data_IF_162497042962
#
_entry.id   IF_162497042962
#
_cell.length_a   1.000
_cell.length_b   1.000
_cell.length_c   1.000
_cell.angle_alpha   90.00
_cell.angle_beta   90.00
_cell.angle_gamma   90.00
#
_symmetry.space_group_name_H-M   'P 1'
#
loop_
_entity.id
_entity.type
_entity.pdbx_description
1 polymer ?
#
# COMPACT_ATOMS: atom_id res chain seq x y z
N UNK A 1 -16.69 -14.40 -0.42
CA UNK A 1 -15.11 -15.18 -0.52
C UNK A 1 -14.65 -16.25 -1.37
N UNK A 2 -14.48 -16.40 -3.18
CA UNK A 2 -14.11 -17.34 -2.84
C UNK A 2 -12.88 -18.11 -2.54
N UNK A 3 -12.75 -19.41 -2.28
CA UNK A 3 -11.83 -19.66 -1.19
C UNK A 3 -10.96 -20.56 -2.31
N UNK A 4 -9.36 -20.86 -1.90
CA UNK A 4 -9.07 -19.84 -0.64
C UNK A 4 -8.59 -18.30 -1.72
N UNK A 5 -8.50 -17.83 -0.07
CA UNK A 5 -8.98 -15.98 -0.44
C UNK A 5 -7.18 -16.20 -0.09
N UNK A 6 -6.64 -16.15 -1.35
CA UNK A 6 -5.15 -15.47 -1.45
C UNK A 6 -4.63 -14.36 -1.02
N UNK A 7 -5.04 -12.97 -0.57
CA UNK A 7 -5.39 -11.77 -0.19
C UNK A 7 -4.96 -11.86 1.23
N UNK A 8 -5.37 -12.37 1.88
CA UNK A 8 -5.69 -12.65 3.52
C UNK A 8 -4.45 -14.04 3.78
N UNK A 9 -3.85 -14.41 3.05
CA UNK A 9 -2.59 -15.59 3.43
C UNK A 9 -1.69 -14.81 4.82
N UNK A 10 -1.61 -15.13 5.95
CA UNK A 10 -1.03 -14.31 6.99
C UNK A 10 0.81 -14.82 6.95
N UNK A 11 1.19 -13.80 7.71
CA UNK A 11 3.26 -14.27 6.95
C UNK A 11 3.10 -14.73 7.90
N UNK A 12 4.91 -14.93 8.74
CA UNK A 12 5.12 -15.75 9.47
C UNK A 12 4.03 -15.99 10.97
N UNK A 13 3.62 -17.17 11.35
CA UNK A 13 2.91 -17.04 12.57
C UNK A 13 3.75 -18.57 13.05
N UNK A 14 4.00 -17.82 14.44
CA UNK A 14 4.84 -18.43 15.89
C UNK A 14 3.98 -19.65 16.02
N UNK A 15 4.14 -20.44 16.70
CA UNK A 15 2.83 -21.62 17.30
C UNK A 15 4.56 -21.89 17.95
N UNK A 16 3.48 -22.47 19.70
CA UNK A 16 4.14 -23.29 20.63
C UNK A 16 3.40 -24.13 21.31
N UNK A 17 4.37 -25.47 20.96
CA UNK A 17 3.75 -26.52 21.37
C UNK A 17 4.10 -27.42 22.30
N UNK A 18 3.22 -27.47 23.47
CA UNK A 18 3.93 -27.87 24.60
C UNK A 18 3.24 -29.46 24.34
N UNK A 19 4.54 -30.00 24.63
CA UNK A 19 4.85 -31.92 24.78
C UNK A 19 3.91 -32.34 25.81
N UNK A 20 3.45 -31.86 27.06
CA UNK A 20 3.32 -32.45 28.38
C UNK A 20 1.28 -31.36 28.74
N UNK A 21 0.09 -32.11 28.78
CA UNK A 21 -0.75 -31.62 29.48
C UNK A 21 -0.32 -30.99 31.06
N UNK A 22 0.99 -31.52 31.61
CA UNK A 22 0.99 -31.03 32.58
C UNK A 22 2.64 -30.54 33.39
N UNK A 23 3.28 -30.10 32.12
CA UNK A 23 4.59 -29.91 31.88
C UNK A 23 4.38 -27.87 32.28
N UNK A 24 5.29 -27.54 32.47
CA UNK A 24 5.88 -25.89 32.65
C UNK A 24 6.00 -25.33 31.39
N UNK A 25 5.06 -24.24 31.53
CA UNK A 25 5.70 -22.98 30.01
C UNK A 25 6.90 -22.65 29.63
N UNK A 26 7.84 -23.41 30.40
CA UNK A 26 9.54 -23.46 30.00
C UNK A 26 10.02 -24.71 28.72
N UNK A 27 9.29 -25.47 28.61
CA UNK A 27 9.96 -26.27 27.97
C UNK A 27 9.11 -27.15 26.73
N UNK A 28 8.24 -25.98 25.95
CA UNK A 28 7.76 -25.65 24.88
C UNK A 28 8.83 -25.29 23.37
N UNK A 29 8.20 -26.35 22.48
CA UNK A 29 9.07 -26.14 21.53
C UNK A 29 8.56 -24.94 20.52
N UNK A 30 9.35 -24.04 19.72
CA UNK A 30 8.27 -22.97 18.73
C UNK A 30 9.17 -23.43 18.03
N UNK A 31 7.74 -23.21 17.24
CA UNK A 31 7.62 -23.28 15.81
C UNK A 31 7.41 -22.35 14.95
N UNK A 32 8.52 -21.22 14.02
CA UNK A 32 7.70 -20.55 12.82
C UNK A 32 7.29 -21.61 11.82
N UNK A 33 5.84 -20.73 11.24
CA UNK A 33 5.70 -21.41 9.61
C UNK A 33 5.05 -20.02 9.24
N UNK A 34 5.66 -20.18 7.87
CA UNK A 34 5.30 -19.16 6.74
C UNK A 34 4.78 -19.57 5.97
N UNK A 35 3.62 -19.56 5.96
CA UNK A 35 2.02 -20.41 5.03
C UNK A 35 2.54 -19.53 3.29
N UNK A 36 3.22 -18.49 3.02
CA UNK A 36 3.32 -18.01 1.67
C UNK A 36 5.00 -18.99 1.47
N UNK A 37 5.13 -19.58 2.15
CA UNK A 37 7.21 -20.39 1.69
C UNK A 37 5.75 -21.84 1.03
N UNK A 38 4.64 -21.89 0.77
CA UNK A 38 4.42 -23.17 0.14
C UNK A 38 3.75 -22.55 -1.33
N UNK A 39 4.40 -21.35 -1.82
CA UNK A 39 3.96 -20.97 -3.16
C UNK A 39 5.38 -20.45 -3.52
N UNK A 40 5.18 -21.51 -4.78
CA UNK A 40 6.37 -21.60 -5.35
C UNK A 40 5.86 -21.18 -7.06
N UNK A 41 6.91 -20.91 -8.19
CA UNK A 41 6.83 -21.03 -9.61
C UNK A 41 6.29 -22.56 -9.84
N UNK A 42 5.33 -22.26 -10.80
CA UNK A 42 4.77 -23.19 -11.80
C UNK A 42 5.96 -24.45 -12.28
N UNK A 43 6.50 -23.50 -13.05
CA UNK A 43 7.82 -24.21 -13.39
C UNK A 43 9.34 -24.73 -12.84
N UNK A 44 9.76 -25.49 -13.02
CA UNK A 44 11.18 -26.04 -12.88
C UNK A 44 12.12 -24.60 -12.83
N UNK A 45 12.96 -24.21 -11.98
CA UNK A 45 13.90 -23.26 -11.94
C UNK A 45 13.35 -21.43 -11.78
N UNK A 46 12.32 -21.27 -12.33
CA UNK A 46 11.24 -20.44 -12.49
C UNK A 46 11.74 -19.52 -11.02
N UNK A 47 11.15 -18.23 -11.31
CA UNK A 47 11.37 -17.20 -9.97
C UNK A 47 10.35 -16.94 -9.80
N UNK A 48 9.65 -16.65 -8.68
CA UNK A 48 8.95 -14.93 -8.38
C UNK A 48 9.91 -13.95 -8.63
N UNK A 49 8.75 -12.79 -9.06
CA UNK A 49 9.12 -11.44 -9.16
C UNK A 49 7.72 -10.64 -8.50
N UNK A 50 8.23 -10.22 -7.58
CA UNK A 50 7.12 -8.92 -6.80
C UNK A 50 7.36 -7.57 -6.85
N UNK A 51 6.48 -6.90 -6.91
CA UNK A 51 6.56 -5.22 -6.42
C UNK A 51 5.16 -5.06 -5.82
N UNK A 52 5.48 -4.47 -4.92
CA UNK A 52 4.58 -3.55 -4.24
C UNK A 52 4.79 -2.40 -4.28
N UNK A 53 3.29 -1.23 -4.06
CA UNK A 53 3.90 0.64 -3.59
C UNK A 53 4.24 0.98 -2.43
N UNK A 54 5.25 1.46 -2.45
CA UNK A 54 5.67 2.50 -1.27
C UNK A 54 4.92 3.69 -1.07
N UNK A 55 3.95 3.44 0.23
CA UNK A 55 2.72 4.29 0.79
C UNK A 55 1.88 4.52 -0.68
N UNK A 56 1.12 4.08 -1.21
CA UNK A 56 0.34 4.14 -1.92
C UNK A 56 -0.56 5.14 -1.56
N UNK A 57 -1.56 5.31 -0.55
CA UNK A 57 -2.35 5.47 0.05
C UNK A 57 -2.31 7.29 0.32
N UNK A 58 -0.82 7.23 1.25
CA UNK A 58 -0.16 8.26 1.61
C UNK A 58 -0.03 9.30 0.67
N UNK A 59 0.78 8.86 -0.80
CA UNK A 59 1.12 9.53 -2.08
C UNK A 59 -0.25 9.67 -2.36
N UNK A 60 -1.52 8.92 -2.34
CA UNK A 60 -2.80 9.58 -2.75
C UNK A 60 -3.13 10.81 -1.51
N UNK A 61 -3.17 10.60 -0.28
CA UNK A 61 -3.08 11.42 0.29
C UNK A 61 -2.55 13.17 -0.04
N UNK A 62 -1.53 12.90 -0.28
CA UNK A 62 -0.51 14.06 -0.65
C UNK A 62 -1.10 14.36 -2.20
N UNK A 63 -1.28 13.86 -3.08
CA UNK A 63 -1.65 14.21 -4.26
C UNK A 63 -3.10 14.77 -4.40
N UNK A 64 -4.29 14.59 -3.50
CA UNK A 64 -5.66 14.48 -3.41
C UNK A 64 -5.76 16.30 -2.31
N UNK A 65 -5.05 16.02 -1.83
CA UNK A 65 -4.95 16.99 -0.06
C UNK A 65 -3.98 18.16 -0.88
N UNK A 66 -3.20 17.88 -1.90
CA UNK A 66 -1.92 19.65 -2.41
C UNK A 66 -0.93 19.90 -1.53
N UNK A 67 -1.02 19.32 0.00
CA UNK A 67 -0.17 19.96 1.24
C UNK A 67 1.31 19.81 0.80
N UNK A 68 1.57 21.06 0.48
CA UNK A 68 3.19 21.29 0.19
C UNK A 68 4.06 20.42 0.76
N UNK A 69 3.51 20.50 2.37
CA UNK A 69 4.67 19.52 3.21
C UNK A 69 4.78 18.46 2.69
N UNK A 70 3.44 17.94 3.06
CA UNK A 70 3.49 15.98 2.66
C UNK A 70 4.40 16.28 1.00
N UNK A 71 3.98 16.90 0.47
CA UNK A 71 4.58 16.74 -1.60
C UNK A 71 6.21 16.57 -1.48
N UNK A 72 6.19 17.47 -0.36
CA UNK A 72 7.83 17.74 -0.33
C UNK A 72 8.62 16.71 0.23
N UNK A 73 8.04 15.98 1.18
CA UNK A 73 8.74 14.89 2.04
C UNK A 73 8.16 13.58 1.21
N UNK A 74 7.31 13.14 0.90
CA UNK A 74 7.22 12.12 -0.26
C UNK A 74 7.90 12.42 -1.66
N UNK A 75 8.31 13.20 -2.44
CA UNK A 75 9.33 13.54 -3.12
C UNK A 75 10.85 13.47 -2.78
N UNK A 76 11.32 13.70 -1.59
CA UNK A 76 12.57 13.02 -1.16
C UNK A 76 13.06 11.79 -1.74
N UNK A 77 14.01 11.06 -2.38
CA UNK A 77 14.20 9.97 -2.79
C UNK A 77 14.79 8.60 -2.17
N UNK A 78 14.98 9.21 -0.82
CA UNK A 78 15.15 8.52 0.43
C UNK A 78 14.68 8.59 2.01
N UNK A 79 15.12 7.84 2.92
CA UNK A 79 14.29 8.24 4.30
C UNK A 79 12.88 7.57 4.62
N UNK A 80 12.52 7.05 5.72
CA UNK A 80 11.37 6.44 6.25
C UNK A 80 10.03 7.39 6.25
N UNK A 81 9.41 7.21 5.72
CA UNK A 81 8.58 8.25 5.51
C UNK A 81 7.22 8.70 6.66
N UNK A 82 7.49 7.72 7.19
CA UNK A 82 6.69 7.96 8.73
C UNK A 82 8.03 8.65 9.96
N UNK A 83 9.45 8.06 9.99
CA UNK A 83 10.24 9.07 10.56
C UNK A 83 10.65 10.37 10.11
N UNK A 84 10.14 10.81 8.63
CA UNK A 84 10.25 12.18 8.40
C UNK A 84 8.98 13.15 8.56
N UNK A 85 8.01 12.68 8.61
CA UNK A 85 6.75 13.11 8.89
C UNK A 85 6.90 13.50 10.45
N UNK A 86 7.27 12.26 11.24
CA UNK A 86 7.53 12.84 12.72
C UNK A 86 8.32 13.96 13.03
N UNK A 87 9.29 13.64 12.45
CA UNK A 87 10.24 15.12 12.62
C UNK A 87 9.79 16.09 12.26
N UNK A 88 9.06 16.40 10.91
CA UNK A 88 8.71 17.41 10.48
C UNK A 88 7.51 18.03 11.56
N UNK A 89 6.70 17.09 12.15
CA UNK A 89 5.24 16.91 13.27
C UNK A 89 5.60 17.63 14.68
N UNK A 90 6.95 16.89 15.05
CA UNK A 90 7.17 16.94 16.41
C UNK A 90 8.44 18.14 16.23
N UNK A 91 8.70 18.69 15.00
CA UNK A 91 9.71 19.69 15.06
C UNK A 91 11.29 19.24 15.52
N UNK A 92 11.66 17.86 15.77
CA UNK A 92 12.83 16.85 16.41
C UNK A 92 13.85 16.97 15.12
N UNK A 93 14.89 16.29 14.99
CA UNK A 93 15.66 15.87 14.36
C UNK A 93 14.79 14.47 14.00
N UNK A 94 15.60 13.69 12.36
CA UNK A 94 15.18 12.77 11.75
C UNK A 94 15.53 11.57 12.41
N UNK A 95 17.05 11.77 12.87
CA UNK A 95 17.92 10.82 13.95
C UNK A 95 17.76 10.55 15.46
N UNK A 96 16.74 11.47 15.83
CA UNK A 96 16.08 11.26 17.33
C UNK A 96 14.57 10.81 17.14
N UNK A 97 13.79 9.89 15.90
CA UNK A 97 12.84 9.41 15.81
C UNK A 97 13.06 7.86 16.25
N UNK A 98 12.78 7.12 16.93
CA UNK A 98 12.58 6.36 17.73
C UNK A 98 11.50 5.45 16.99
N UNK A 99 11.83 3.91 17.10
CA UNK A 99 11.39 3.18 15.90
C UNK A 99 9.49 3.25 16.53
N UNK A 100 9.70 3.56 17.95
CA UNK A 100 8.37 3.13 18.46
C UNK A 100 7.43 5.07 18.14
N UNK A 101 8.17 5.93 18.24
CA UNK A 101 7.19 7.41 17.43
C UNK A 101 6.82 7.29 16.16
N UNK A 102 7.92 6.91 15.33
CA UNK A 102 7.83 6.52 13.91
C UNK A 102 6.69 5.47 13.78
N UNK A 103 6.52 4.06 14.39
CA UNK A 103 4.88 3.51 14.05
C UNK A 103 3.58 4.00 14.74
N UNK A 104 4.13 5.16 15.92
CA UNK A 104 2.83 5.71 16.37
C UNK A 104 2.40 6.66 15.40
N UNK A 105 3.49 7.42 14.90
CA UNK A 105 2.99 8.45 13.42
C UNK A 105 2.97 7.46 12.02
N UNK A 106 3.27 6.13 12.15
CA UNK A 106 2.21 5.45 11.00
C UNK A 106 0.84 5.36 10.90
N UNK A 107 0.74 4.52 12.48
CA UNK A 107 -0.54 4.85 12.81
C UNK A 107 -1.72 6.23 12.91
N UNK A 108 -1.08 6.82 13.31
CA UNK A 108 -1.69 8.24 13.59
C UNK A 108 -2.26 8.72 12.03
N UNK A 109 -1.25 8.40 11.43
CA UNK A 109 -1.40 9.33 9.78
C UNK A 109 -2.33 7.91 9.20
N UNK A 110 -2.41 6.88 9.27
CA UNK A 110 -3.64 6.00 8.82
C UNK A 110 -4.71 6.00 9.38
N UNK A 111 -4.87 6.33 10.78
CA UNK A 111 -5.90 6.75 11.23
C UNK A 111 -6.79 8.13 10.77
N UNK A 112 -6.20 8.64 10.73
CA UNK A 112 -6.30 10.19 9.96
C UNK A 112 -7.15 9.96 8.71
N UNK A 113 -6.21 8.97 8.06
CA UNK A 113 -6.73 8.92 6.53
C UNK A 113 -8.26 8.26 6.52
N UNK A 114 -8.32 7.10 7.43
CA UNK A 114 -9.04 6.27 7.29
C UNK A 114 -10.29 7.18 8.17
N UNK A 115 -10.35 8.55 8.46
CA UNK A 115 -11.12 9.03 8.78
C UNK A 115 -11.71 8.55 10.61
N UNK A 116 -10.98 8.35 11.36
CA UNK A 116 -10.60 8.04 12.61
C UNK A 116 -10.85 9.12 13.54
N UNK A 117 -12.34 9.02 14.56
CA UNK A 117 -12.35 9.52 15.48
C UNK A 117 -11.76 9.71 16.35
N UNK A 118 -11.35 10.26 17.58
CA UNK A 118 -9.99 10.42 18.69
C UNK A 118 -10.58 9.18 19.56
N UNK A 119 -11.69 8.32 19.83
CA UNK A 119 -11.79 7.49 20.36
C UNK A 119 -10.74 6.09 20.12
N UNK A 120 -11.37 5.99 18.48
CA UNK A 120 -10.75 4.88 18.31
C UNK A 120 -9.38 4.82 17.40
N UNK A 121 -8.99 6.33 17.60
CA UNK A 121 -7.07 6.15 17.59
C UNK A 121 -6.74 6.76 19.17
N UNK A 122 -7.23 6.60 19.72
CA UNK A 122 -7.26 6.26 21.43
C UNK A 122 -6.14 4.63 21.96
N UNK A 123 -7.51 4.33 21.29
CA UNK A 123 -7.31 2.51 21.28
C UNK A 123 -5.78 2.07 20.70
N UNK A 124 -5.86 2.72 19.12
CA UNK A 124 -4.64 2.54 18.29
C UNK A 124 -3.50 3.20 18.54
N UNK A 125 -3.66 3.90 19.24
CA UNK A 125 -2.38 4.44 19.87
C UNK A 125 -1.76 4.07 21.62
N UNK A 126 -2.83 3.40 22.63
CA UNK A 126 -2.53 3.04 23.46
C UNK A 126 -2.41 4.33 24.37
N UNK A 127 -3.41 5.75 24.31
CA UNK A 127 -3.71 6.53 25.21
C UNK A 127 -5.20 7.61 25.38
N UNK A 128 -5.57 8.49 26.09
CA UNK A 128 -6.55 8.72 26.55
C UNK A 128 -7.26 9.46 25.01
N UNK A 129 -8.39 9.54 24.91
CA UNK A 129 -9.32 10.11 23.60
C UNK A 129 -8.98 11.49 23.66
N UNK A 130 -8.42 12.36 24.76
CA UNK A 130 -8.18 13.79 24.96
C UNK A 130 -6.59 13.96 23.93
N UNK A 131 -6.11 13.09 24.51
CA UNK A 131 -4.51 13.36 23.95
C UNK A 131 -4.43 12.65 22.50
N UNK A 132 -5.60 11.79 21.99
CA UNK A 132 -5.19 11.56 20.87
C UNK A 132 -5.82 12.35 20.17
N UNK A 133 -6.91 13.27 20.68
CA UNK A 133 -7.65 14.83 19.83
C UNK A 133 -6.65 15.62 19.69
N UNK A 134 -5.84 15.74 20.90
CA UNK A 134 -4.48 17.01 20.77
C UNK A 134 -3.87 16.79 19.44
N UNK A 135 -3.37 15.03 19.68
CA UNK A 135 -2.16 14.92 18.15
C UNK A 135 -3.39 14.85 16.94
N UNK A 136 -4.29 14.57 16.57
CA UNK A 136 -5.39 14.78 15.34
C UNK A 136 -5.29 16.20 15.40
N UNK A 137 -5.42 17.44 15.84
CA UNK A 137 -5.10 18.82 15.85
C UNK A 137 -3.83 19.20 15.26
N UNK A 138 -2.86 18.78 16.56
CA UNK A 138 -1.95 19.01 16.07
C UNK A 138 -1.14 18.53 14.40
N UNK A 139 -1.05 17.99 14.13
CA UNK A 139 -0.99 17.00 13.23
C UNK A 139 -1.78 17.68 11.52
N UNK A 140 -2.94 17.80 11.99
CA UNK A 140 -3.86 18.61 10.97
C UNK A 140 -3.03 19.95 10.90
N UNK A 141 -2.52 20.92 11.59
CA UNK A 141 -1.84 21.87 12.02
C UNK A 141 -0.70 22.07 10.92
N UNK A 142 0.06 20.91 11.18
CA UNK A 142 1.79 21.09 10.64
C UNK A 142 0.88 20.84 8.94
N UNK A 143 0.10 19.92 8.33
CA UNK A 143 -0.45 19.32 7.09
C UNK A 143 -1.55 20.12 6.88
N UNK A 144 -2.00 21.33 6.84
CA UNK A 144 -2.96 22.12 6.66
C UNK A 144 -4.01 21.99 4.85
N UNK A 145 -3.59 21.11 4.27
CA UNK A 145 -3.95 20.94 2.99
C UNK A 145 -4.68 19.71 3.25
N UNK A 146 -4.12 18.57 3.94
CA UNK A 146 -4.86 17.95 4.48
C UNK A 146 -6.08 17.95 5.01
N UNK A 147 -5.95 18.73 6.17
CA UNK A 147 -7.28 19.08 6.61
C UNK A 147 -8.30 19.94 5.75
N UNK A 148 -7.95 20.58 4.91
CA UNK A 148 -8.65 21.48 3.87
C UNK A 148 -9.30 20.78 3.20
N UNK A 149 -8.63 19.49 2.37
CA UNK A 149 -9.29 18.52 2.11
C UNK A 149 -10.30 17.86 2.62
N UNK A 150 -9.44 16.98 3.69
CA UNK A 150 -10.46 16.26 4.38
C UNK A 150 -12.17 17.04 4.51
N UNK A 151 -12.33 17.92 5.23
CA UNK A 151 -13.45 18.65 5.26
C UNK A 151 -13.81 19.28 3.62
N UNK A 152 -13.24 19.55 2.79
CA UNK A 152 -13.85 19.22 1.66
C UNK A 152 -14.59 18.46 1.02
N UNK A 153 -13.83 17.25 1.00
CA UNK A 153 -14.58 15.66 0.96
C UNK A 153 -15.60 15.26 1.16
N UNK A 154 -15.99 15.84 2.81
CA UNK A 154 -16.95 15.76 3.50
C UNK A 154 -18.57 16.40 2.93
N UNK A 155 -17.94 17.70 3.15
CA UNK A 155 -18.76 18.59 2.58
C UNK A 155 -19.33 18.64 0.81
N UNK A 156 -18.57 17.96 -0.17
CA UNK A 156 -19.18 17.57 -1.20
C UNK A 156 -19.88 16.23 -1.36
N UNK A 157 -19.61 15.53 -0.50
CA UNK A 157 -20.21 14.41 -0.29
C UNK A 157 -21.85 14.69 0.33
N UNK A 158 -21.70 15.42 1.37
CA UNK A 158 -22.92 15.76 1.74
C UNK A 158 -23.92 16.50 0.57
N UNK A 159 -23.30 17.31 -0.06
CA UNK A 159 -23.96 18.10 -1.12
C UNK A 159 -24.39 16.98 -2.57
N UNK A 160 -23.46 16.37 -2.68
CA UNK A 160 -23.53 15.54 -4.07
C UNK A 160 -24.26 14.13 -3.66
N UNK A 161 -23.78 13.57 -2.46
CA UNK A 161 -24.12 12.02 -1.84
C UNK A 161 -23.57 11.13 -2.41
N UNK A 162 -22.27 11.49 -2.70
CA UNK A 162 -21.40 10.48 -3.53
C UNK A 162 -20.45 10.97 -3.44
N UNK A 163 -18.87 10.10 -3.89
CA UNK A 163 -17.28 10.73 -3.54
C UNK A 163 -16.76 10.17 -5.24
N UNK A 164 -15.75 10.24 -5.68
CA UNK A 164 -15.19 9.94 -6.71
C UNK A 164 -13.49 9.58 -6.52
N UNK A 165 -13.13 8.76 -7.24
CA UNK A 165 -11.93 8.17 -7.34
C UNK A 165 -11.07 8.97 -8.19
N UNK A 166 -9.51 8.73 -8.27
CA UNK A 166 -8.79 9.47 -9.69
C UNK A 166 -9.47 9.07 -10.95
N UNK A 167 -10.00 8.12 -11.41
CA UNK A 167 -10.37 7.80 -12.36
C UNK A 167 -11.96 8.27 -12.57
N UNK A 168 -12.54 8.65 -11.63
CA UNK A 168 -14.18 9.12 -11.38
C UNK A 168 -14.56 8.02 -11.21
N UNK A 169 -14.75 6.42 -10.70
CA UNK A 169 -15.25 5.77 -10.17
C UNK A 169 -16.01 6.15 -9.07
N UNK A 170 -17.35 5.74 -9.05
CA UNK A 170 -18.37 6.75 -8.20
C UNK A 170 -19.01 5.78 -6.62
N UNK A 171 -18.45 6.07 -5.68
CA UNK A 171 -19.47 5.40 -4.79
C UNK A 171 -20.42 6.33 -3.82
N UNK A 172 -21.20 5.99 -4.34
CA UNK A 172 -22.75 6.63 -3.71
C UNK A 172 -23.04 6.08 -2.06
N UNK A 173 -22.78 7.12 -1.38
CA UNK A 173 -23.66 7.40 0.20
C UNK A 173 -24.51 7.84 0.63
N UNK A 174 -25.71 7.31 0.23
CA UNK A 174 -27.23 7.17 0.52
C UNK A 174 -27.02 8.12 1.97
N UNK A 175 -26.71 7.54 3.10
CA UNK A 175 -26.87 7.56 4.28
C UNK A 175 -25.73 9.08 4.45
N UNK A 176 -24.90 9.56 4.02
CA UNK A 176 -24.93 11.29 4.09
C UNK A 176 -25.94 12.09 4.36
N UNK A 177 -27.06 12.02 3.57
CA UNK A 177 -28.22 12.82 3.33
C UNK A 177 -29.63 11.91 4.40
N UNK A 178 -29.38 10.77 4.06
CA UNK A 178 -30.33 10.68 4.98
C UNK A 178 -30.45 9.71 5.96
N UNK A 179 -29.21 9.46 6.73
CA UNK A 179 -28.78 8.79 7.43
C UNK A 179 -29.53 9.39 8.98
N UNK A 180 -29.20 8.81 9.90
CA UNK A 180 -29.18 9.01 11.51
C UNK A 180 -27.40 9.81 11.66
N UNK A 181 -27.15 10.21 13.10
CA UNK A 181 -26.15 10.73 13.34
C UNK A 181 -25.15 9.56 12.91
N UNK A 182 -25.06 8.48 13.40
CA UNK A 182 -24.17 7.73 13.93
C UNK A 182 -24.03 7.17 12.17
N UNK A 183 -25.02 6.99 11.38
CA UNK A 183 -24.92 6.90 10.50
C UNK A 183 -23.90 7.93 9.15
N UNK A 184 -24.66 9.00 9.36
CA UNK A 184 -23.78 9.58 8.41
C UNK A 184 -22.40 10.05 8.95
N UNK A 185 -22.44 10.20 10.50
CA UNK A 185 -20.88 9.90 10.71
C UNK A 185 -19.75 8.72 10.15
N UNK A 186 -20.70 7.77 9.77
CA UNK A 186 -19.87 6.32 9.31
C UNK A 186 -20.11 6.95 7.80
N UNK A 187 -20.80 7.20 6.70
CA UNK A 187 -20.75 7.60 5.73
C UNK A 187 -19.77 8.47 5.44
N UNK A 188 -19.39 9.97 6.66
CA UNK A 188 -18.20 10.70 5.75
C UNK A 188 -16.90 9.80 6.14
N UNK A 189 -16.81 9.27 7.29
CA UNK A 189 -15.64 8.31 7.24
C UNK A 189 -15.75 7.41 5.28
N UNK A 190 -16.45 6.90 5.43
CA UNK A 190 -16.05 5.95 4.10
C UNK A 190 -15.77 7.39 2.73
N UNK A 191 -16.14 7.79 3.01
CA UNK A 191 -16.38 8.98 2.00
C UNK A 191 -14.79 9.24 1.62
N UNK A 192 -14.29 9.72 2.97
CA UNK A 192 -12.77 9.76 2.63
C UNK A 192 -11.52 8.49 2.29
N UNK A 193 -12.32 7.69 2.67
CA UNK A 193 -11.56 6.11 2.68
C UNK A 193 -11.59 5.69 1.34
N UNK A 194 -12.90 6.01 1.22
CA UNK A 194 -12.92 5.34 -0.51
C UNK A 194 -12.34 5.97 -1.79
N UNK A 195 -12.11 7.33 -1.56
CA UNK A 195 -11.53 8.22 -2.32
C UNK A 195 -9.39 7.64 -2.45
N UNK A 196 -9.49 7.38 -1.87
CA UNK A 196 -7.78 7.17 -1.19
C UNK A 196 -7.81 5.60 -1.67
N UNK A 197 -8.27 4.31 -1.02
CA UNK A 197 -8.51 2.96 -1.55
C UNK A 197 -9.09 2.92 -2.56
N UNK A 198 -10.06 3.73 -3.33
CA UNK A 198 -10.73 3.17 -4.17
C UNK A 198 -9.45 3.57 -5.72
N UNK A 199 -8.83 5.30 -5.57
CA UNK A 199 -7.91 5.49 -6.24
C UNK A 199 -7.07 4.41 -6.11
N UNK A 200 -6.48 3.99 -5.17
CA UNK A 200 -5.02 3.03 -5.18
C UNK A 200 -5.48 1.66 -6.12
N UNK A 201 -6.42 1.07 -5.65
CA UNK A 201 -7.75 0.20 -6.63
C UNK A 201 -7.58 0.87 -8.13
N UNK A 202 -7.75 1.56 -8.52
CA UNK A 202 -7.54 2.14 -10.05
C UNK A 202 -6.34 2.37 -10.42
N UNK A 203 -5.58 3.08 -9.77
CA UNK A 203 -3.73 2.84 -9.73
C UNK A 203 -3.15 1.07 -10.56
N UNK A 204 -3.46 0.23 -9.57
CA UNK A 204 -2.90 -1.39 -9.87
C UNK A 204 -3.41 -1.62 -10.68
N UNK A 205 -4.89 -1.56 -10.89
CA UNK A 205 -5.48 -2.35 -12.52
C UNK A 205 -4.91 -2.16 -13.67
N UNK A 206 -4.58 -0.12 -13.57
CA UNK A 206 -3.98 0.14 -14.88
C UNK A 206 -2.76 -0.56 -15.18
N UNK A 207 -1.86 -0.50 -13.70
CA UNK A 207 -0.93 -1.25 -13.97
C UNK A 207 -0.70 -2.65 -14.42
N UNK A 208 -1.58 -3.30 -13.79
CA UNK A 208 -2.28 -4.84 -14.42
C UNK A 208 -2.26 -5.03 -15.59
N UNK A 209 -3.36 -3.66 -16.30
CA UNK A 209 -3.72 -3.96 -18.02
C UNK A 209 -2.13 -3.82 -18.45
N UNK A 210 -1.63 -2.70 -18.21
CA UNK A 210 -0.14 -2.14 -18.81
C UNK A 210 0.53 -3.64 -18.87
N UNK A 211 0.80 -3.82 -17.97
CA UNK A 211 1.73 -5.09 -18.03
C UNK A 211 1.23 -6.75 -18.54
N UNK A 212 -0.06 -6.57 -18.53
CA UNK A 212 -0.73 -7.95 -19.27
C UNK A 212 -1.04 -7.86 -20.86
N UNK A 213 -1.41 -6.37 -21.33
CA UNK A 213 -0.74 -6.43 -22.70
C UNK A 213 0.60 -6.30 -23.19
N UNK A 214 1.49 -6.38 -22.67
CA UNK A 214 2.84 -6.66 -23.08
C UNK A 214 3.18 -8.25 -23.09
N UNK A 215 2.60 -8.94 -21.35
CA UNK A 215 3.49 -10.20 -21.47
C UNK A 215 2.38 -11.20 -22.44
N UNK A 216 0.96 -10.91 -22.40
CA UNK A 216 0.11 -12.20 -23.01
C UNK A 216 -0.10 -11.47 -24.34
N UNK A 217 0.32 -10.11 -25.03
CA UNK A 217 -0.88 -9.72 -26.52
C UNK A 217 0.46 -9.38 -26.83
N UNK A 218 1.81 -9.16 -26.48
CA UNK A 218 2.98 -8.57 -27.02
C UNK A 218 2.59 -7.22 -27.73
N UNK A 219 1.20 -6.67 -27.20
CA UNK A 219 1.19 -5.03 -27.34
C UNK A 219 1.91 -3.88 -26.42
N UNK A 220 2.98 -3.34 -27.04
CA UNK A 220 3.87 -2.66 -26.45
C UNK A 220 2.93 -0.85 -26.39
N UNK A 221 2.76 -0.42 -25.65
CA UNK A 221 2.47 0.67 -25.41
C UNK A 221 3.58 1.78 -26.25
N UNK A 222 3.21 2.86 -26.56
CA UNK A 222 3.84 3.71 -27.49
C UNK A 222 5.70 4.00 -26.71
N UNK A 223 6.50 3.18 -26.56
CA UNK A 223 7.69 2.74 -26.44
C UNK A 223 8.66 2.94 -27.42
N UNK A 224 9.83 3.47 -27.51
CA UNK A 224 11.05 2.92 -28.51
C UNK A 224 11.01 1.62 -28.88
N UNK A 225 11.68 1.64 -30.42
CA UNK A 225 11.57 0.20 -30.69
C UNK A 225 12.66 -0.25 -29.78
N UNK A 226 13.38 -0.32 -29.27
CA UNK A 226 14.55 -0.68 -28.55
C UNK A 226 13.79 -1.51 -27.32
N UNK A 227 12.96 -0.97 -26.97
CA UNK A 227 11.57 -1.29 -25.47
C UNK A 227 10.53 -2.50 -26.27
N UNK A 228 10.48 -2.18 -27.47
CA UNK A 228 10.03 -3.04 -27.99
C UNK A 228 10.40 -4.99 -28.08
N UNK A 229 11.66 -4.37 -28.52
CA UNK A 229 12.15 -6.16 -28.71
C UNK A 229 12.60 -6.55 -27.22
N UNK A 230 13.28 -5.80 -26.70
CA UNK A 230 13.35 -5.92 -24.88
C UNK A 230 12.36 -6.51 -24.40
N UNK A 231 10.76 -6.57 -24.61
CA UNK A 231 9.75 -6.93 -24.17
C UNK A 231 8.86 -7.94 -24.74
N UNK A 232 9.33 -8.01 -25.87
CA UNK A 232 9.17 -9.25 -26.79
C UNK A 232 9.68 -10.87 -26.38
N UNK A 233 10.55 -10.43 -25.39
CA UNK A 233 11.16 -11.45 -25.15
C UNK A 233 10.32 -12.15 -23.64
N UNK A 234 9.74 -11.65 -23.24
CA UNK A 234 8.73 -11.94 -21.48
C UNK A 234 7.35 -13.11 -22.41
N UNK A 235 7.36 -12.75 -23.32
CA UNK A 235 6.09 -13.80 -24.18
C UNK A 235 6.58 -15.27 -23.97
N UNK A 236 5.51 -16.15 -22.83
CA UNK A 236 6.22 -17.04 -22.91
C UNK A 236 6.84 -17.52 -21.67
N UNK A 237 7.61 -16.42 -21.23
CA UNK A 237 8.95 -16.71 -20.37
C UNK A 237 8.51 -15.61 -19.08
N UNK A 238 7.34 -14.92 -18.66
CA UNK A 238 6.92 -14.38 -17.87
C UNK A 238 4.89 -14.41 -17.67
N UNK A 239 4.61 -14.53 -16.86
CA UNK A 239 2.96 -14.32 -16.16
C UNK A 239 2.91 -13.74 -14.98
N UNK A 240 2.25 -12.87 -15.10
CA UNK A 240 1.15 -12.64 -13.99
C UNK A 240 0.29 -13.48 -12.94
N UNK A 241 0.66 -13.62 -11.72
CA UNK A 241 -0.10 -15.12 -11.15
C UNK A 241 -1.22 -14.07 -10.33
N UNK A 242 -0.57 -13.32 -9.34
CA UNK A 242 -1.74 -12.87 -8.28
C UNK A 242 -1.57 -11.26 -8.00
N UNK A 243 -2.76 -10.69 -7.74
CA UNK A 243 -2.48 -9.46 -7.05
C UNK A 243 -3.07 -9.84 -5.84
N UNK A 244 -2.31 -8.96 -4.70
CA UNK A 244 -2.27 -8.57 -3.43
C UNK A 244 -2.46 -7.09 -2.96
N UNK A 245 -3.45 -6.51 -2.82
CA UNK A 245 -3.73 -5.47 -2.17
C UNK A 245 -2.64 -4.25 -3.25
N UNK A 246 -1.91 -4.12 -2.86
CA UNK A 246 -0.70 -2.81 -3.83
C UNK A 246 -0.12 -3.86 -4.18
N UNK A 247 0.37 -5.29 -3.84
CA UNK A 247 1.59 -5.97 -4.72
C UNK A 247 1.33 -6.70 -5.72
N UNK A 248 1.69 -6.82 -6.67
CA UNK A 248 1.61 -7.85 -7.78
C UNK A 248 2.74 -8.65 -7.72
N UNK A 249 2.72 -10.11 -7.94
CA UNK A 249 3.09 -11.41 -8.17
C UNK A 249 3.01 -12.08 -9.76
N UNK A 250 4.38 -12.34 -9.89
CA UNK A 250 4.82 -12.69 -11.30
C UNK A 250 5.58 -14.08 -10.93
N UNK A 251 5.24 -14.80 -12.38
CA UNK A 251 6.48 -16.11 -12.24
C UNK A 251 7.04 -15.72 -13.47
N UNK A 252 8.43 -15.71 -13.46
CA UNK A 252 9.54 -15.78 -14.37
C UNK A 252 10.81 -16.34 -14.81
N UNK A 253 10.76 -16.68 -16.09
CA UNK A 253 11.99 -17.67 -16.46
C UNK A 253 13.25 -16.68 -15.98
N UNK A 254 14.13 -17.18 -15.28
CA UNK A 254 15.68 -16.36 -15.06
C UNK A 254 16.11 -15.57 -15.82
N UNK A 255 16.31 -15.82 -17.19
CA UNK A 255 16.74 -15.56 -18.50
C UNK A 255 16.36 -14.10 -18.82
N UNK A 256 15.54 -13.51 -18.32
CA UNK A 256 14.30 -12.33 -18.91
C UNK A 256 14.52 -11.93 -16.91
N UNK A 257 14.57 -12.43 -16.49
CA UNK A 257 14.12 -11.34 -14.62
C UNK A 257 14.14 -9.74 -14.93
N UNK A 258 15.63 -9.01 -15.30
CA UNK A 258 15.89 -8.27 -15.44
C UNK A 258 14.67 -6.92 -16.79
N UNK A 259 14.17 -7.31 -17.58
CA UNK A 259 13.68 -7.37 -18.53
C UNK A 259 11.91 -7.55 -17.60
N UNK A 260 11.94 -8.37 -17.17
CA UNK A 260 10.20 -8.22 -16.36
C UNK A 260 9.99 -7.71 -15.12
N UNK A 261 11.27 -7.31 -14.48
CA UNK A 261 11.42 -6.50 -13.69
C UNK A 261 11.40 -4.80 -14.12
N UNK A 262 11.90 -4.18 -15.21
CA UNK A 262 12.36 -3.69 -15.86
C UNK A 262 10.43 -3.04 -16.16
N UNK A 263 9.74 -4.06 -17.00
CA UNK A 263 8.23 -3.68 -16.88
C UNK A 263 7.11 -3.74 -16.15
N UNK A 264 7.43 -4.37 -14.84
CA UNK A 264 7.15 -4.12 -13.74
C UNK A 264 6.90 -2.93 -12.81
N UNK A 265 8.06 -2.41 -12.68
CA UNK A 265 8.55 -0.93 -12.38
C UNK A 265 8.14 0.14 -13.42
N UNK A 266 7.64 -0.05 -14.25
CA UNK A 266 7.75 0.92 -15.27
C UNK A 266 6.54 0.97 -15.78
N UNK A 267 5.65 -0.11 -15.61
CA UNK A 267 4.13 -0.19 -15.86
C UNK A 267 3.17 0.23 -14.22
N UNK A 268 3.78 0.33 -13.12
CA UNK A 268 3.07 0.45 -11.72
C UNK A 268 2.89 1.69 -11.71
N UNK A 269 4.77 2.33 -11.86
CA UNK A 269 5.51 3.51 -11.57
C UNK A 269 4.57 5.07 -12.53
N UNK A 270 4.68 4.16 -13.46
CA UNK A 270 4.07 5.08 -14.70
C UNK A 270 1.95 5.14 -14.75
N UNK A 271 1.45 4.65 -14.00
CA UNK A 271 0.40 3.63 -14.02
C UNK A 271 -0.75 5.30 -13.58
N UNK A 272 -0.43 5.90 -13.06
CA UNK A 272 -1.18 7.45 -12.81
C UNK A 272 -0.11 8.62 -12.77
N UNK A 273 -0.22 9.67 -13.08
CA UNK A 273 0.41 11.02 -13.20
C UNK A 273 -0.14 11.51 -11.69
N UNK A 274 0.58 11.69 -10.60
CA UNK A 274 0.20 12.57 -9.16
C UNK A 274 1.59 13.31 -8.82
N UNK A 275 0.87 14.47 -7.68
CA UNK A 275 1.86 15.33 -7.74
C UNK A 275 3.16 15.06 -6.82
N UNK A 276 3.34 13.52 -6.09
CA UNK A 276 4.59 12.61 -5.80
C UNK A 276 4.81 11.51 -6.91
N UNK A 277 6.29 11.39 -6.96
CA UNK A 277 6.38 9.92 -7.70
C UNK A 277 5.90 8.74 -7.06
N UNK A 278 5.41 7.63 -8.00
CA UNK A 278 5.01 6.87 -7.31
C UNK A 278 6.17 5.57 -7.67
N UNK A 279 6.61 5.14 -6.13
CA UNK A 279 7.89 3.88 -5.95
C UNK A 279 7.41 2.42 -5.88
N UNK A 280 7.58 1.78 -6.65
CA UNK A 280 7.64 0.10 -6.34
C UNK A 280 9.10 0.10 -5.60
N UNK A 281 8.64 -1.17 -4.73
CA UNK A 281 9.99 -1.98 -4.37
C UNK A 281 9.62 -3.20 -4.70
N UNK A 282 10.96 -3.95 -5.88
CA UNK A 282 10.95 -5.21 -6.26
C UNK A 282 11.26 -6.19 -5.41
N UNK A 283 11.38 -7.49 -5.58
CA UNK A 283 11.72 -8.48 -4.83
C UNK A 283 11.31 -9.90 -5.90
N UNK A 284 12.69 -10.48 -5.38
CA UNK A 284 12.91 -11.91 -6.42
C UNK A 284 12.53 -12.55 -5.17
N UNK A 285 12.57 -14.60 -5.72
CA UNK A 285 12.83 -15.50 -4.76
C UNK A 285 12.01 -16.85 -5.20
N UNK A 286 12.36 -17.87 -4.54
CA UNK A 286 11.87 -18.91 -5.46
C UNK A 286 10.45 -19.44 -4.56
N UNK A 287 10.36 -18.43 -3.32
CA UNK A 287 8.91 -18.90 -2.68
C UNK A 287 8.72 -17.53 -2.17
N UNK A 288 7.04 -17.27 -2.43
CA UNK A 288 6.51 -16.14 -2.00
C UNK A 288 6.85 -15.46 -0.44
N UNK A 289 6.85 -16.49 0.13
CA UNK A 289 7.23 -16.13 1.83
C UNK A 289 8.72 -15.69 2.15
N UNK A 290 9.65 -16.03 1.13
CA UNK A 290 10.80 -16.21 1.26
C UNK A 290 11.84 -15.18 0.20
N UNK A 291 11.62 -13.64 -0.22
CA UNK A 291 11.84 -13.27 -1.38
C UNK A 291 12.81 -11.95 -0.61
N UNK A 292 14.04 -11.56 -1.47
CA UNK A 292 14.85 -10.82 -1.60
C UNK A 292 14.68 -9.02 -2.00
N UNK A 293 15.31 -8.30 -1.91
CA UNK A 293 15.36 -7.21 -2.32
C UNK A 293 15.63 -7.05 -4.13
N UNK A 294 15.20 -7.14 -4.86
CA UNK A 294 15.86 -7.19 -6.10
C UNK A 294 16.86 -6.40 -6.67
N UNK A 295 18.11 -6.70 -7.11
CA UNK A 295 19.05 -5.70 -7.38
C UNK A 295 19.28 -6.00 -8.75
N UNK A 296 19.64 -4.81 -9.97
CA UNK A 296 19.66 -5.31 -11.13
C UNK A 296 20.87 -5.71 -11.63
N UNK A 297 22.06 -5.72 -10.78
CA UNK A 297 23.12 -5.94 -11.38
C UNK A 297 23.82 -7.90 -10.52
N UNK A 298 23.16 -8.57 -10.01
CA UNK A 298 23.08 -9.46 -9.03
C UNK A 298 23.18 -10.42 -9.83
N UNK A 299 22.55 -10.91 -10.48
CA UNK A 299 22.19 -11.80 -11.23
C UNK A 299 23.04 -12.33 -12.50
#
# INVERSE_FOLDING_TARGET
MEAPNLQCVEHMVVFKINKDKNGSDADADCYEINARDYFVPTRDKWLLLTADYSQIELRLMAHFSKDSSLIELLSKPHGDVFTMIASRWTGCPEDSVGSDERDQTKRLVYGILYGMGANTLAEQLGCSPAEAGEKIQSFKSSFPGVASWLHEVVAHCHEKGYVKTLKGRKRFLSKIKFGNMKEKSKAERQAVNSICQGSAADIIKIAMINIYSVIAEGVVPVYSSSLADMFNMLKGRCRMLLQVHDELVLEVDPSVINEAASLLRMSMENAALLLVPLHVKLKVGRKWGSMEPFQEDEL
#
